data_IF_095522340424
#
_entry.id   IF_095522340424
#
_cell.length_a   1.000
_cell.length_b   1.000
_cell.length_c   1.000
_cell.angle_alpha   90.00
_cell.angle_beta   90.00
_cell.angle_gamma   90.00
#
_symmetry.space_group_name_H-M   'P 1'
#
loop_
_entity.id
_entity.type
_entity.pdbx_description
1 polymer ?
#
# COMPACT_ATOMS: atom_id res chain seq x y z
N UNK A 1 -15.90 -0.61 6.54
CA UNK A 1 -15.52 0.38 6.76
C UNK A 1 -14.49 1.57 5.75
N UNK A 2 -13.58 1.44 5.18
CA UNK A 2 -12.95 1.85 3.99
C UNK A 2 -13.89 2.36 3.07
N UNK A 3 -14.63 1.41 2.46
CA UNK A 3 -15.54 1.22 1.23
C UNK A 3 -16.55 2.35 1.62
N UNK A 4 -16.86 2.26 3.45
CA UNK A 4 -18.14 3.43 3.16
C UNK A 4 -17.78 5.09 3.39
N UNK A 5 -16.40 4.61 3.98
CA UNK A 5 -15.67 6.28 4.13
C UNK A 5 -15.40 6.86 2.58
N UNK A 6 -14.95 6.03 1.76
CA UNK A 6 -15.02 6.05 0.20
C UNK A 6 -16.40 7.06 -0.12
N UNK A 7 -17.39 6.42 -0.24
CA UNK A 7 -18.85 6.47 -0.49
C UNK A 7 -19.40 8.01 0.10
N UNK A 8 -18.95 8.56 1.17
CA UNK A 8 -19.40 9.27 1.93
C UNK A 8 -18.57 10.75 2.19
N UNK A 9 -17.11 10.71 2.08
CA UNK A 9 -16.39 11.21 2.35
C UNK A 9 -15.20 11.95 1.02
N UNK A 10 -15.46 10.94 -0.18
CA UNK A 10 -15.19 11.96 -1.55
C UNK A 10 -16.19 12.30 -2.04
N UNK A 11 -16.24 13.79 -2.59
CA UNK A 11 -17.02 14.45 -3.98
C UNK A 11 -16.28 14.57 -5.08
N UNK A 12 -16.98 15.27 -5.74
CA UNK A 12 -16.56 15.71 -7.43
C UNK A 12 -15.21 16.56 -7.00
N UNK A 13 -15.32 17.51 -6.22
CA UNK A 13 -13.83 18.44 -6.09
C UNK A 13 -12.86 17.98 -5.43
N UNK A 14 -12.60 17.07 -4.70
CA UNK A 14 -11.30 15.88 -3.88
C UNK A 14 -10.26 15.49 -5.14
N UNK A 15 -9.04 16.40 -4.63
CA UNK A 15 -8.25 15.80 -5.88
C UNK A 15 -7.67 14.71 -5.84
N UNK A 16 -7.22 14.32 -4.03
CA UNK A 16 -6.32 13.71 -3.75
C UNK A 16 -7.45 12.95 -2.40
N UNK A 17 -6.87 11.46 -2.10
CA UNK A 17 -7.56 10.73 -0.95
C UNK A 17 -6.53 10.25 0.09
N UNK A 18 -6.20 11.07 0.90
CA UNK A 18 -5.35 10.06 2.20
C UNK A 18 -5.71 9.34 2.70
N UNK A 19 -4.96 7.94 2.67
CA UNK A 19 -5.39 7.13 4.02
C UNK A 19 -4.00 7.07 5.06
N UNK A 20 -4.59 6.95 6.39
CA UNK A 20 -3.27 7.25 7.15
C UNK A 20 -4.09 6.30 8.67
N UNK A 21 -3.75 4.92 8.77
CA UNK A 21 -3.66 4.91 10.20
C UNK A 21 -3.36 5.34 11.16
N UNK A 22 -4.31 5.11 12.04
CA UNK A 22 -4.34 5.72 13.88
C UNK A 22 -3.48 5.28 14.41
N UNK A 23 -2.66 4.64 14.10
CA UNK A 23 -1.22 4.26 14.92
C UNK A 23 -0.06 4.76 14.22
N UNK A 24 -0.15 5.32 12.74
CA UNK A 24 1.07 6.25 12.51
C UNK A 24 1.10 7.43 13.28
N UNK A 25 2.15 8.06 14.40
CA UNK A 25 2.43 9.11 15.24
C UNK A 25 3.00 9.95 14.59
N UNK A 26 4.28 9.28 13.32
CA UNK A 26 5.64 10.72 12.85
C UNK A 26 5.25 10.37 11.55
N UNK A 27 5.50 11.60 10.97
CA UNK A 27 5.98 11.68 9.46
C UNK A 27 6.32 12.89 9.49
N UNK A 28 7.07 13.23 8.15
CA UNK A 28 7.71 14.87 7.89
C UNK A 28 6.49 15.66 7.69
N UNK A 29 6.46 16.68 7.96
CA UNK A 29 5.33 17.82 7.88
C UNK A 29 5.01 18.24 6.67
N UNK A 30 6.15 17.85 5.48
CA UNK A 30 5.56 18.12 4.49
C UNK A 30 5.45 17.03 3.52
N UNK A 31 5.03 15.97 3.85
CA UNK A 31 4.45 14.23 3.67
C UNK A 31 3.64 14.37 2.39
N UNK A 32 2.31 15.02 2.33
CA UNK A 32 1.35 14.94 1.61
C UNK A 32 1.92 15.85 0.33
N UNK A 33 3.24 16.83 0.48
CA UNK A 33 3.58 17.49 -0.97
C UNK A 33 4.51 16.51 -1.32
N UNK A 34 5.52 15.95 -0.74
CA UNK A 34 6.78 14.86 -1.15
C UNK A 34 6.03 13.61 -1.94
N UNK A 35 5.11 12.92 -1.40
CA UNK A 35 4.19 12.39 -2.37
C UNK A 35 3.31 12.96 -3.15
N UNK A 36 2.69 13.94 -3.34
CA UNK A 36 2.23 14.45 -4.43
C UNK A 36 2.86 14.91 -5.67
N UNK A 37 4.50 14.99 -5.31
CA UNK A 37 5.40 15.22 -6.05
C UNK A 37 5.99 14.37 -6.39
N UNK A 38 5.55 12.72 -6.51
CA UNK A 38 5.83 11.68 -6.97
C UNK A 38 5.22 11.85 -8.22
N UNK A 39 4.09 12.36 -8.76
CA UNK A 39 3.54 12.44 -10.01
C UNK A 39 3.03 10.90 -10.32
N UNK A 40 3.08 10.11 -8.96
CA UNK A 40 2.00 8.95 -9.26
C UNK A 40 0.71 8.84 -8.62
N UNK A 41 -0.13 8.19 -9.17
CA UNK A 41 -1.86 8.07 -8.82
C UNK A 41 -2.27 7.61 -7.54
N UNK A 42 -0.93 6.11 -7.05
CA UNK A 42 -1.24 6.07 -6.27
C UNK A 42 0.14 5.67 -5.30
N UNK A 43 0.60 6.23 -4.30
CA UNK A 43 1.79 6.26 -3.60
C UNK A 43 1.81 5.52 -2.08
N UNK A 44 2.44 4.71 -1.89
CA UNK A 44 2.83 4.73 -0.79
C UNK A 44 4.25 4.61 0.13
N UNK A 45 4.38 5.71 1.52
CA UNK A 45 5.53 5.85 1.68
C UNK A 45 6.31 4.65 2.37
N UNK A 46 7.30 4.31 2.79
CA UNK A 46 8.01 3.19 3.67
C UNK A 46 7.64 3.38 5.09
N UNK A 47 6.58 3.47 5.67
CA UNK A 47 6.38 3.18 7.28
C UNK A 47 7.08 2.14 7.78
N UNK A 48 8.04 2.85 8.71
CA UNK A 48 8.98 1.83 9.77
C UNK A 48 8.34 1.86 11.20
N UNK A 49 9.21 1.00 11.83
CA UNK A 49 8.89 1.18 13.28
C UNK A 49 9.90 1.63 14.00
N UNK A 50 11.10 2.46 13.45
CA UNK A 50 11.69 3.25 14.01
C UNK A 50 12.88 4.13 12.23
N UNK A 51 13.06 5.08 12.64
CA UNK A 51 14.07 5.89 11.66
C UNK A 51 14.92 4.86 11.29
N UNK A 52 15.13 4.69 9.89
CA UNK A 52 16.05 3.81 9.39
C UNK A 52 15.71 2.14 8.97
N UNK A 53 14.73 1.50 10.29
CA UNK A 53 14.57 0.45 11.25
C UNK A 53 13.46 -0.65 9.65
N UNK A 54 13.21 -1.52 9.93
CA UNK A 54 12.21 -2.14 8.86
C UNK A 54 10.77 -2.04 8.78
N UNK A 55 10.26 -1.96 7.44
CA UNK A 55 9.03 -1.92 7.48
C UNK A 55 8.53 -2.12 8.70
N UNK A 56 7.13 -1.47 8.86
CA UNK A 56 6.08 -1.57 9.63
C UNK A 56 4.60 -2.32 8.91
N UNK A 57 4.43 -1.41 7.97
CA UNK A 57 3.52 -2.19 6.48
C UNK A 57 4.03 -3.02 5.78
N UNK A 58 3.96 -4.42 5.84
CA UNK A 58 4.07 -5.42 5.41
C UNK A 58 3.33 -5.64 3.92
N UNK A 59 2.38 -4.82 4.22
CA UNK A 59 1.21 -5.68 2.77
C UNK A 59 2.07 -4.68 1.30
N UNK A 60 3.10 -3.71 1.39
CA UNK A 60 3.53 -3.00 0.64
C UNK A 60 4.35 -3.75 0.17
N UNK A 61 4.82 -4.56 -1.14
CA UNK A 61 5.79 -5.14 -1.52
C UNK A 61 6.03 -5.36 -3.39
N UNK A 62 7.33 -5.77 -3.01
CA UNK A 62 7.59 -5.85 -4.63
C UNK A 62 7.55 -7.43 -4.77
N UNK A 63 6.95 -8.04 -6.15
CA UNK A 63 6.94 -9.46 -6.57
C UNK A 63 8.47 -9.65 -7.34
N UNK A 64 9.81 -10.31 -7.09
CA UNK A 64 10.76 -10.61 -8.10
C UNK A 64 10.25 -11.92 -9.24
N UNK A 65 8.98 -12.33 -9.18
CA UNK A 65 8.75 -13.17 -9.44
C UNK A 65 7.33 -13.34 -10.19
N UNK A 66 7.14 -12.31 -11.38
CA UNK A 66 5.75 -11.55 -12.40
C UNK A 66 5.32 -12.86 -13.14
N UNK A 67 5.56 -14.08 -13.02
CA UNK A 67 4.81 -15.28 -13.85
C UNK A 67 3.56 -15.86 -12.51
N UNK A 68 2.98 -15.24 -13.45
CA UNK A 68 1.50 -15.80 -12.87
C UNK A 68 1.35 -17.55 -12.69
N UNK A 69 1.66 -18.18 -12.03
CA UNK A 69 1.78 -19.93 -11.79
C UNK A 69 1.10 -20.03 -11.31
N UNK A 70 0.84 -21.52 -10.52
CA UNK A 70 -0.17 -21.96 -9.52
C UNK A 70 0.21 -21.44 -8.22
N UNK A 71 1.68 -20.66 -8.12
CA UNK A 71 1.93 -20.23 -6.89
C UNK A 71 1.31 -18.90 -6.40
N UNK A 72 1.21 -18.28 -7.86
CA UNK A 72 0.60 -16.89 -7.94
C UNK A 72 -0.67 -16.93 -7.42
N UNK A 73 -1.32 -17.92 -8.13
CA UNK A 73 -2.80 -18.21 -8.06
C UNK A 73 -3.24 -18.84 -6.69
N UNK A 74 -2.40 -19.66 -5.94
CA UNK A 74 -2.38 -19.67 -4.49
C UNK A 74 -2.32 -19.19 -3.45
N UNK A 75 -1.87 -17.74 -3.77
CA UNK A 75 -1.70 -16.79 -2.68
C UNK A 75 -3.08 -15.23 -3.52
N UNK A 76 -3.80 -15.62 -4.45
CA UNK A 76 -4.61 -14.91 -4.98
C UNK A 76 -5.58 -15.14 -3.94
N UNK A 77 -6.35 -13.84 -3.03
CA UNK A 77 -7.28 -14.07 -2.18
C UNK A 77 -8.47 -12.60 -2.63
N UNK A 78 -10.40 -13.53 -2.62
CA UNK A 78 -10.75 -12.15 -3.43
C UNK A 78 -10.11 -10.99 -3.92
N UNK A 79 -9.62 -11.82 -5.29
CA UNK A 79 -9.26 -11.64 -6.47
C UNK A 79 -7.83 -10.48 -6.74
N UNK A 80 -7.21 -10.12 -4.87
CA UNK A 80 -5.89 -9.78 -4.75
C UNK A 80 -4.38 -10.94 -4.29
N UNK A 81 -3.48 -10.27 -5.21
CA UNK A 81 -2.37 -11.27 -4.64
C UNK A 81 -1.52 -10.76 -3.19
N UNK A 82 -1.77 -11.93 -2.88
CA UNK A 82 -1.62 -11.27 -1.38
C UNK A 82 -0.53 -13.03 -0.58
N UNK A 83 0.83 -13.01 -1.10
CA UNK A 83 1.50 -13.75 -0.26
C UNK A 83 2.02 -13.33 0.50
N UNK A 84 2.33 -14.87 1.71
CA UNK A 84 2.96 -14.22 3.04
C UNK A 84 4.55 -13.73 3.09
N UNK A 85 4.76 -12.58 3.75
CA UNK A 85 5.66 -11.99 4.19
C UNK A 85 7.06 -12.40 4.20
N UNK A 86 7.10 -13.68 4.22
CA UNK A 86 8.21 -14.43 4.06
C UNK A 86 8.03 -15.61 2.95
N UNK A 87 7.75 -15.29 1.86
CA UNK A 87 7.28 -15.88 0.58
C UNK A 87 8.66 -15.18 -0.73
N UNK A 88 9.28 -16.48 -0.51
CA UNK A 88 10.52 -16.13 -1.46
C UNK A 88 10.10 -15.29 -2.70
N UNK A 89 10.89 -14.67 -2.76
CA UNK A 89 10.57 -13.59 -4.02
C UNK A 89 9.66 -12.09 -3.68
N UNK A 90 9.35 -12.19 -2.17
CA UNK A 90 8.75 -11.16 -2.09
C UNK A 90 9.74 -10.10 -1.65
N UNK A 91 9.85 -8.64 -1.98
CA UNK A 91 10.82 -7.92 -1.16
C UNK A 91 9.66 -6.63 -0.15
N UNK A 92 9.80 -6.56 1.01
CA UNK A 92 9.55 -5.38 1.39
C UNK A 92 10.02 -3.82 1.54
N UNK A 93 9.86 -2.70 1.74
CA UNK A 93 10.56 -1.60 1.28
C UNK A 93 11.74 -0.83 2.00
N UNK A 94 11.33 -1.91 2.87
CA UNK A 94 12.96 -1.95 3.72
C UNK A 94 14.15 -3.08 3.04
N UNK A 95 13.94 -3.80 2.18
CA UNK A 95 15.05 -4.41 1.41
C UNK A 95 14.66 -3.52 0.24
N UNK A 96 14.41 -2.45 0.31
CA UNK A 96 14.68 -1.40 -1.18
C UNK A 96 15.19 -0.08 -0.88
N UNK A 97 15.46 0.18 0.40
CA UNK A 97 15.25 1.43 1.03
C UNK A 97 16.76 1.97 0.59
N UNK A 98 17.27 1.63 -0.46
CA UNK A 98 18.42 2.60 -1.17
C UNK A 98 17.78 2.83 -2.77
N UNK A 99 16.72 2.96 -2.79
CA UNK A 99 16.12 3.44 -4.16
C UNK A 99 15.04 4.46 -3.37
N UNK A 100 15.03 5.72 -4.03
CA UNK A 100 14.19 6.69 -4.09
C UNK A 100 12.70 6.13 -4.06
N UNK A 101 12.28 5.77 -5.25
CA UNK A 101 11.16 5.35 -5.33
C UNK A 101 11.31 3.60 -6.28
N UNK A 102 10.39 2.69 -6.17
CA UNK A 102 9.85 1.60 -7.21
C UNK A 102 8.16 1.44 -7.40
N UNK A 103 8.18 0.89 -8.67
CA UNK A 103 6.80 -0.05 -8.80
C UNK A 103 6.91 -1.38 -7.61
N UNK A 104 5.56 -1.17 -6.90
CA UNK A 104 5.27 -1.79 -5.99
C UNK A 104 3.80 -3.03 -6.34
N UNK A 105 3.79 -4.22 -6.45
CA UNK A 105 3.30 -5.17 -6.76
C UNK A 105 1.66 -5.23 -6.00
N UNK A 106 1.81 -4.59 -4.43
CA UNK A 106 1.19 -4.90 -3.71
C UNK A 106 1.26 -3.38 -2.64
N UNK A 107 0.18 -2.79 -2.15
CA UNK A 107 0.30 -1.56 -0.99
C UNK A 107 -0.38 -2.00 0.20
N UNK A 108 -0.03 -1.35 1.16
CA UNK A 108 -0.71 -1.16 2.47
C UNK A 108 -1.76 -0.49 2.68
N UNK A 109 -2.51 -0.36 4.17
CA UNK A 109 -3.55 0.87 4.36
C UNK A 109 -2.65 2.28 5.11
N UNK A 110 -1.07 1.35 6.05
CA UNK A 110 -0.95 2.66 7.14
C UNK A 110 -0.29 4.06 6.80
N UNK A 111 -0.20 4.05 5.25
CA UNK A 111 -0.23 5.64 4.76
C UNK A 111 -0.61 5.12 2.99
N UNK A 112 -1.50 6.13 2.66
CA UNK A 112 -1.56 5.72 0.97
C UNK A 112 -2.18 7.12 0.57
N UNK A 113 -1.39 7.56 -0.37
CA UNK A 113 -1.81 8.35 -1.09
C UNK A 113 -2.59 8.05 -2.87
N UNK A 114 -4.22 8.03 -2.55
CA UNK A 114 -4.56 7.93 -3.86
C UNK A 114 -5.21 9.16 -4.68
N UNK A 115 -4.71 8.85 -5.67
CA UNK A 115 -5.86 9.94 -6.90
C UNK A 115 -6.99 9.79 -6.28
N UNK A 116 -7.96 10.13 -6.29
CA UNK A 116 -9.61 10.33 -5.84
C UNK A 116 -10.39 9.97 -6.92
N UNK A 117 -10.01 10.71 -8.48
CA UNK A 117 -10.40 9.80 -9.66
C UNK A 117 -10.26 8.31 -9.82
N UNK A 118 -9.56 7.60 -9.26
CA UNK A 118 -9.53 6.28 -9.18
C UNK A 118 -10.77 5.89 -7.97
N UNK A 119 -10.64 6.17 -6.95
CA UNK A 119 -11.51 6.05 -5.98
C UNK A 119 -13.02 6.15 -7.00
N UNK A 120 -13.20 7.19 -7.44
CA UNK A 120 -14.61 7.59 -8.27
C UNK A 120 -15.03 6.76 -9.78
N UNK A 121 -13.63 6.33 -10.14
CA UNK A 121 -13.81 5.46 -11.07
C UNK A 121 -13.99 3.94 -10.77
N UNK A 122 -14.06 3.66 -9.10
CA UNK A 122 -15.14 2.59 -9.06
C UNK A 122 -13.63 1.67 -7.97
N UNK A 123 -12.52 2.20 -8.01
CA UNK A 123 -11.08 1.85 -7.18
C UNK A 123 -11.52 1.83 -5.75
N UNK A 124 -11.85 0.06 -5.31
CA UNK A 124 -12.62 0.37 -3.81
C UNK A 124 -11.37 -0.88 -3.23
N UNK A 125 -11.45 -0.79 -1.53
CA UNK A 125 -10.28 -1.56 -1.13
C UNK A 125 -10.88 -3.01 -0.80
N UNK A 126 -10.66 -4.86 -1.07
CA UNK A 126 -11.19 -5.96 -0.56
C UNK A 126 -11.89 -5.92 -0.03
N UNK A 127 -13.31 -6.43 -0.48
CA UNK A 127 -13.97 -6.93 1.51
C UNK A 127 -13.27 -8.13 1.66
N UNK A 128 -12.71 -8.91 1.30
CA UNK A 128 -11.92 -10.09 1.77
C UNK A 128 -10.82 -9.95 2.90
N UNK A 129 -10.45 -10.35 3.34
CA UNK A 129 -9.34 -9.77 4.62
C UNK A 129 -8.45 -10.05 3.98
N UNK A 130 -7.56 -9.01 4.51
CA UNK A 130 -6.08 -9.07 4.27
C UNK A 130 -5.40 -10.28 5.17
N UNK A 131 -4.67 -11.01 4.22
CA UNK A 131 -3.64 -12.00 5.14
C UNK A 131 -2.51 -11.20 5.76
N UNK A 132 -3.33 -10.84 6.92
CA UNK A 132 -2.58 -10.29 8.19
C UNK A 132 -1.20 -11.17 8.23
N UNK A 133 -0.06 -10.59 7.40
CA UNK A 133 1.42 -11.24 7.95
C UNK A 133 1.51 -10.58 8.88
N UNK A 134 1.30 -11.59 10.02
CA UNK A 134 2.16 -11.05 11.26
C UNK A 134 3.59 -12.00 11.20
N UNK A 135 4.75 -10.98 11.87
CA UNK A 135 5.90 -11.34 12.20
C UNK A 135 5.82 -12.84 12.99
N UNK A 136 6.69 -13.53 12.87
CA UNK A 136 7.10 -14.62 13.82
C UNK A 136 7.06 -13.89 15.06
#
# INVERSE_FOLDING_TARGET
MRNHLIAKGLDESDDWALWIDIDVWKFTPDILRKLISSGERIVAPNCVLAPGGDTFDLNTFVTIRPKRDYRYYRNVIGGVYQPPANFRGRLALSDLRHLDRVEVHGVGGTMLLVDAALHRAGLLFPESRTRISSRP
#
